data_IF_612681361515
#
_entry.id   IF_612681361515
#
_cell.length_a   1.000
_cell.length_b   1.000
_cell.length_c   1.000
_cell.angle_alpha   90.00
_cell.angle_beta   90.00
_cell.angle_gamma   90.00
#
_symmetry.space_group_name_H-M   'P 1'
#
loop_
_entity.id
_entity.type
_entity.pdbx_description
1 polymer ?
#
# COMPACT_ATOMS: atom_id res chain seq x y z
N UNK A 1 -6.62 -1.23 -20.35
CA UNK A 1 -7.56 -2.41 -19.96
C UNK A 1 -7.56 -2.03 -18.57
N UNK A 2 -8.70 -2.62 -17.98
CA UNK A 2 -8.86 -2.75 -16.68
C UNK A 2 -8.37 -3.33 -15.55
N UNK A 3 -8.00 -3.27 -14.42
CA UNK A 3 -7.23 -4.00 -13.76
C UNK A 3 -7.86 -5.44 -13.08
N UNK A 4 -7.95 -6.47 -13.42
CA UNK A 4 -8.66 -7.38 -13.05
C UNK A 4 -8.16 -8.50 -11.98
N UNK A 5 -7.31 -7.71 -11.15
CA UNK A 5 -6.38 -8.80 -10.07
C UNK A 5 -7.31 -8.63 -8.83
N UNK A 6 -7.36 -10.10 -8.28
CA UNK A 6 -8.30 -9.96 -7.25
C UNK A 6 -7.79 -9.79 -5.65
N UNK A 7 -8.28 -8.72 -5.20
CA UNK A 7 -7.85 -7.69 -4.41
C UNK A 7 -7.71 -8.98 -2.56
N UNK A 8 -8.81 -9.67 -2.54
CA UNK A 8 -9.20 -10.78 -1.73
C UNK A 8 -8.29 -11.96 -1.62
N UNK A 9 -7.54 -12.17 -2.93
CA UNK A 9 -6.89 -13.38 -3.11
C UNK A 9 -5.48 -12.79 -2.93
N UNK A 10 -4.93 -11.66 -2.93
CA UNK A 10 -3.82 -10.60 -2.39
C UNK A 10 -3.78 -10.51 -1.12
N UNK A 11 -4.28 -10.95 -0.53
CA UNK A 11 -5.17 -10.57 0.87
C UNK A 11 -4.41 -11.99 1.80
N UNK A 12 -4.82 -13.04 0.77
CA UNK A 12 -5.07 -14.32 1.53
C UNK A 12 -3.64 -14.50 0.96
N UNK A 13 -2.72 -14.71 0.20
CA UNK A 13 -1.74 -14.93 -0.19
C UNK A 13 -0.40 -14.08 0.32
N UNK A 14 -1.22 -12.69 0.84
CA UNK A 14 0.14 -12.02 1.76
C UNK A 14 0.06 -12.62 2.93
N UNK A 15 -0.66 -13.12 3.66
CA UNK A 15 -1.45 -13.55 5.00
C UNK A 15 -0.36 -15.32 5.10
N UNK A 16 -0.53 -15.79 3.98
CA UNK A 16 -0.17 -17.38 3.98
C UNK A 16 1.27 -17.27 3.51
N UNK A 17 1.89 -15.91 3.68
CA UNK A 17 2.97 -15.48 3.18
C UNK A 17 3.61 -16.34 2.02
N UNK A 18 2.99 -16.33 0.86
CA UNK A 18 3.23 -16.64 -0.31
C UNK A 18 4.88 -16.19 -0.94
N UNK A 19 5.83 -17.01 -1.21
CA UNK A 19 7.06 -16.56 -1.74
C UNK A 19 7.19 -16.52 -3.08
N UNK A 20 6.32 -16.84 -3.79
CA UNK A 20 5.65 -16.37 -5.25
C UNK A 20 5.07 -14.99 -5.77
N UNK A 21 4.62 -14.13 -3.95
CA UNK A 21 3.43 -13.06 -4.05
C UNK A 21 4.55 -11.73 -3.85
N UNK A 22 5.79 -11.67 -5.18
CA UNK A 22 6.69 -10.72 -4.97
C UNK A 22 6.42 -9.93 -5.11
N UNK A 23 4.89 -9.13 -5.83
CA UNK A 23 4.40 -7.87 -6.48
C UNK A 23 2.72 -7.85 -6.33
N UNK A 24 2.09 -6.90 -5.37
CA UNK A 24 0.58 -6.89 -5.63
C UNK A 24 0.51 -5.19 -6.35
N UNK A 25 -0.11 -5.46 -6.91
CA UNK A 25 -0.66 -4.26 -7.73
C UNK A 25 -2.25 -4.25 -8.40
N UNK A 26 -2.39 -3.36 -7.58
CA UNK A 26 -4.21 -3.26 -7.22
C UNK A 26 -4.50 -1.67 -8.01
N UNK A 27 -3.65 -0.96 -9.03
CA UNK A 27 -3.74 0.39 -9.62
C UNK A 27 -5.22 0.68 -10.43
N UNK A 28 -5.88 1.35 -10.50
CA UNK A 28 -7.06 1.98 -10.66
C UNK A 28 -8.31 0.62 -10.57
N UNK A 29 -8.26 -0.43 -9.40
CA UNK A 29 -9.24 -0.61 -8.76
C UNK A 29 -9.87 -0.16 -8.03
N UNK A 30 -11.24 0.88 -8.47
CA UNK A 30 -12.10 1.44 -8.22
C UNK A 30 -13.43 0.97 -7.09
N UNK A 31 -13.35 1.40 -5.98
CA UNK A 31 -15.08 0.58 -4.89
C UNK A 31 -14.16 -0.38 -4.22
N UNK A 32 -12.93 -0.61 -4.06
CA UNK A 32 -12.45 -1.04 -3.03
C UNK A 32 -12.70 -0.70 -1.89
N UNK A 33 -13.20 -1.45 -0.82
CA UNK A 33 -14.10 -0.78 0.77
C UNK A 33 -12.16 -0.69 1.45
N UNK A 34 -12.15 0.74 2.17
CA UNK A 34 -11.39 1.40 3.41
C UNK A 34 -10.86 -0.01 3.79
N UNK A 35 -12.11 -0.76 4.34
CA UNK A 35 -10.95 -1.80 4.91
C UNK A 35 -10.51 -2.79 4.65
N UNK A 36 -10.85 -2.77 3.25
CA UNK A 36 -10.44 -4.18 2.57
C UNK A 36 -8.96 -3.96 2.35
N UNK A 37 -8.76 -2.27 2.07
CA UNK A 37 -6.94 -1.74 1.38
C UNK A 37 -6.61 -2.27 2.81
N UNK A 38 -6.94 -1.71 4.27
CA UNK A 38 -6.87 -1.98 5.49
C UNK A 38 -5.88 -3.47 5.39
N UNK A 39 -7.15 -4.21 4.96
CA UNK A 39 -6.50 -5.81 5.66
C UNK A 39 -5.74 -6.44 4.81
N UNK A 40 -5.81 -5.79 3.35
CA UNK A 40 -4.37 -5.95 2.49
C UNK A 40 -2.93 -5.41 3.34
N UNK A 41 -3.04 -4.13 3.56
CA UNK A 41 -2.14 -3.46 4.20
C UNK A 41 -1.50 -4.46 5.74
N UNK A 42 -2.31 -4.72 6.36
CA UNK A 42 -2.25 -5.04 7.40
C UNK A 42 -1.74 -6.69 7.16
N UNK A 43 -2.02 -7.41 6.20
CA UNK A 43 -1.36 -8.82 5.54
C UNK A 43 0.20 -8.64 5.27
N UNK A 44 0.54 -7.34 4.51
CA UNK A 44 1.65 -7.04 3.94
C UNK A 44 3.00 -6.94 5.37
N UNK A 45 2.15 -6.66 6.38
CA UNK A 45 3.17 -5.61 7.52
C UNK A 45 4.13 -7.13 8.20
N UNK A 46 3.35 -8.34 8.20
CA UNK A 46 3.98 -9.30 8.23
C UNK A 46 4.85 -10.17 7.42
N UNK A 47 4.29 -9.78 6.21
CA UNK A 47 4.98 -10.82 5.04
C UNK A 47 6.30 -10.34 4.89
N UNK A 48 6.84 -11.54 4.49
CA UNK A 48 8.69 -11.53 4.23
C UNK A 48 8.56 -11.50 2.51
N UNK A 49 8.36 -11.72 1.48
CA UNK A 49 8.36 -11.96 0.08
C UNK A 49 7.75 -10.55 -0.69
N UNK A 50 6.16 -9.29 -0.04
CA UNK A 50 6.39 -8.63 -1.47
C UNK A 50 7.23 -7.40 -1.52
N UNK A 51 8.06 -6.93 -2.34
CA UNK A 51 9.19 -6.25 -2.74
C UNK A 51 8.29 -4.84 -3.22
N UNK A 52 7.33 -5.52 -4.02
CA UNK A 52 6.42 -3.97 -5.05
C UNK A 52 4.94 -4.17 -4.22
N UNK A 53 4.49 -2.82 -4.01
CA UNK A 53 3.33 -2.66 -3.45
C UNK A 53 2.92 -1.27 -4.63
N UNK A 54 1.34 -1.50 -5.44
CA UNK A 54 1.29 -0.42 -6.35
C UNK A 54 -0.27 -0.32 -5.88
N UNK A 55 -1.05 0.76 -5.58
CA UNK A 55 -2.41 0.98 -5.65
C UNK A 55 -2.72 2.70 -5.81
N UNK A 56 -2.12 2.97 -7.37
CA UNK A 56 -2.61 4.23 -7.24
C UNK A 56 -4.04 3.96 -8.06
N UNK A 57 -4.67 5.47 -7.33
CA UNK A 57 -6.07 5.82 -7.98
C UNK A 57 -7.18 4.42 -7.56
N UNK A 58 -6.69 3.90 -6.25
CA UNK A 58 -7.72 3.25 -5.84
C UNK A 58 -8.68 4.01 -4.82
N UNK A 59 -8.88 5.19 -4.07
CA UNK A 59 -9.39 6.00 -3.21
C UNK A 59 -9.36 5.96 -1.89
N UNK A 60 -7.71 5.67 -2.01
CA UNK A 60 -7.21 5.67 -0.60
C UNK A 60 -7.45 7.22 0.29
N UNK A 61 -7.84 7.11 1.49
CA UNK A 61 -8.13 8.00 2.32
C UNK A 61 -7.32 7.96 3.69
N UNK A 62 -6.96 9.47 3.98
CA UNK A 62 -6.02 9.28 5.24
C UNK A 62 -6.35 8.59 6.49
N UNK A 63 -7.81 7.78 6.66
CA UNK A 63 -7.11 6.50 7.64
C UNK A 63 -6.65 5.23 7.08
N UNK A 64 -6.77 4.97 5.91
CA UNK A 64 -6.04 3.85 5.03
C UNK A 64 -4.24 4.14 4.98
N UNK A 65 -4.10 5.41 4.55
CA UNK A 65 -3.08 6.09 4.31
C UNK A 65 -2.19 5.84 5.88
N UNK A 66 -2.68 6.33 6.94
CA UNK A 66 -1.91 5.82 7.82
C UNK A 66 -1.33 3.90 8.64
N UNK A 67 -2.31 3.39 7.78
CA UNK A 67 -1.98 2.21 7.69
C UNK A 67 -1.32 1.74 6.74
N UNK A 68 -0.70 2.66 6.03
CA UNK A 68 0.46 2.57 5.24
C UNK A 68 1.72 3.02 5.84
N UNK A 69 1.59 4.21 6.39
CA UNK A 69 2.35 4.39 7.42
C UNK A 69 3.39 3.69 8.07
N UNK A 70 2.19 3.07 9.12
CA UNK A 70 2.50 1.72 10.12
C UNK A 70 3.13 0.36 9.33
N UNK A 71 2.36 0.00 7.87
CA UNK A 71 3.25 -0.72 7.04
C UNK A 71 4.77 -0.61 6.59
N UNK A 72 5.17 0.37 6.28
CA UNK A 72 6.64 1.05 6.28
C UNK A 72 7.58 1.15 7.19
N UNK A 73 6.93 1.68 8.60
CA UNK A 73 7.66 1.15 9.51
C UNK A 73 7.74 0.03 10.09
N UNK A 74 7.05 -0.74 10.29
CA UNK A 74 7.32 -2.54 10.38
C UNK A 74 7.71 -3.16 9.47
N UNK A 75 7.68 -3.56 7.86
CA UNK A 75 7.76 -4.36 6.90
C UNK A 75 9.29 -4.28 6.49
N UNK A 76 9.99 -5.11 6.61
CA UNK A 76 11.39 -5.09 6.49
C UNK A 76 11.86 -6.14 5.00
N UNK A 77 10.46 -5.94 4.13
CA UNK A 77 11.09 -6.44 2.57
C UNK A 77 10.58 -5.68 1.81
N UNK A 78 9.54 -4.78 2.05
CA UNK A 78 8.75 -3.57 1.05
C UNK A 78 10.05 -2.69 0.47
N UNK A 79 10.20 -2.76 -0.50
CA UNK A 79 11.13 -1.72 -1.45
C UNK A 79 10.86 -0.31 -2.30
N UNK A 80 9.23 -1.02 -2.99
CA UNK A 80 8.72 0.14 -3.74
C UNK A 80 6.95 0.48 -3.02
N UNK A 81 6.53 1.69 -3.07
CA UNK A 81 5.06 2.13 -2.88
C UNK A 81 4.52 3.01 -3.77
N UNK A 82 3.71 2.24 -4.58
CA UNK A 82 2.96 3.50 -5.50
C UNK A 82 1.94 3.58 -4.33
N UNK A 83 1.68 5.12 -4.04
CA UNK A 83 0.00 5.28 -3.93
C UNK A 83 -0.22 6.97 -4.59
N UNK A 84 0.22 6.93 -5.67
CA UNK A 84 -0.25 8.05 -6.38
C UNK A 84 -1.70 8.60 -6.64
N UNK A 85 -2.32 9.52 -6.94
CA UNK A 85 -3.48 9.77 -7.75
C UNK A 85 -4.43 9.04 -6.63
N UNK A 86 -4.31 9.66 -5.00
CA UNK A 86 -5.40 9.19 -4.18
C UNK A 86 -5.97 10.43 -3.41
N UNK A 87 -6.42 10.02 -2.25
CA UNK A 87 -6.89 11.33 -1.67
C UNK A 87 -6.35 11.49 0.08
N UNK A 88 -5.20 11.55 -0.80
CA UNK A 88 -4.29 11.72 0.62
C UNK A 88 -4.10 13.32 1.13
N UNK A 89 -4.47 13.99 2.22
CA UNK A 89 -3.98 15.37 2.63
C UNK A 89 -2.51 15.24 2.99
N UNK A 90 -1.87 16.51 2.78
CA UNK A 90 -0.77 16.74 3.14
C UNK A 90 -0.14 16.31 4.57
N UNK A 91 -1.20 16.23 6.02
CA UNK A 91 -0.58 15.78 7.12
C UNK A 91 -0.15 14.29 6.65
N UNK A 92 -1.05 13.47 6.29
CA UNK A 92 -0.97 12.08 6.12
C UNK A 92 0.00 11.71 5.11
N UNK A 93 0.53 12.49 4.14
CA UNK A 93 1.83 12.32 3.17
C UNK A 93 2.93 12.38 3.96
N UNK A 94 2.89 13.83 5.00
CA UNK A 94 3.99 13.61 5.64
C UNK A 94 4.22 12.78 7.19
N UNK A 95 3.29 12.45 7.12
CA UNK A 95 3.63 10.90 8.10
C UNK A 95 3.92 9.77 7.26
N UNK A 96 3.75 9.62 5.98
CA UNK A 96 4.24 8.28 5.51
C UNK A 96 5.32 8.67 5.15
N UNK A 97 6.19 9.59 4.56
CA UNK A 97 7.34 10.34 4.71
C UNK A 97 8.45 10.15 5.45
N UNK A 98 7.64 10.46 7.18
CA UNK A 98 8.59 10.34 8.70
C UNK A 98 8.61 9.10 8.60
N UNK A 99 7.76 8.26 8.26
CA UNK A 99 7.30 6.46 8.78
C UNK A 99 8.97 5.57 8.07
N UNK A 100 8.89 6.28 6.58
CA UNK A 100 10.46 5.88 6.01
C UNK A 100 11.75 5.91 7.00
N UNK A 101 11.60 7.21 8.11
CA UNK A 101 12.88 7.04 8.98
C UNK A 101 13.12 6.33 10.16
N UNK A 102 11.88 5.18 10.25
CA UNK A 102 12.17 4.24 11.37
C UNK A 102 12.16 3.19 10.25
N UNK A 103 12.67 2.52 9.53
CA UNK A 103 12.87 1.34 8.35
C UNK A 103 13.26 2.11 6.97
N UNK A 104 14.57 1.60 6.83
CA UNK A 104 15.13 1.91 5.62
C UNK A 104 15.35 0.86 4.52
N UNK A 105 14.58 -0.38 4.36
CA UNK A 105 14.14 -1.19 3.02
C UNK A 105 13.72 -0.33 1.88
N UNK A 106 12.61 0.51 1.87
CA UNK A 106 12.12 1.39 1.13
C UNK A 106 12.75 2.22 0.28
N UNK A 107 13.11 1.97 -0.87
CA UNK A 107 14.05 2.78 -2.06
C UNK A 107 12.99 3.72 -2.82
N UNK A 108 11.60 3.55 -2.72
CA UNK A 108 11.15 4.06 -3.90
C UNK A 108 9.32 4.41 -3.24
N UNK A 109 8.87 5.40 -3.12
CA UNK A 109 7.41 6.42 -2.85
C UNK A 109 7.16 6.72 -3.85
N UNK A 110 6.33 6.80 -4.07
CA UNK A 110 5.35 7.58 -5.47
C UNK A 110 4.35 7.86 -4.07
N UNK A 111 3.99 9.29 -3.98
CA UNK A 111 2.97 10.15 -3.57
C UNK A 111 1.81 10.93 -3.98
N UNK A 112 2.46 11.35 -5.57
CA UNK A 112 2.11 12.82 -6.12
C UNK A 112 0.79 12.53 -6.11
N UNK A 113 -0.11 13.54 -7.21
CA UNK A 113 -1.09 13.95 -7.75
C UNK A 113 -2.31 13.48 -6.70
N UNK A 114 -2.23 13.63 -5.29
CA UNK A 114 -2.94 13.32 -4.46
C UNK A 114 -4.67 14.55 -4.92
N UNK A 115 -5.96 13.85 -4.85
CA UNK A 115 -7.06 14.67 -5.54
C UNK A 115 -7.48 15.41 -4.16
N UNK A 116 -8.00 16.85 -4.20
CA UNK A 116 -8.46 17.60 -2.92
C UNK A 116 -10.23 16.75 -2.95
N UNK A 117 -10.43 16.52 -1.81
CA UNK A 117 -12.08 16.43 -1.19
C UNK A 117 -12.25 17.83 -1.29
#
# INVERSE_FOLDING_TARGET
PDNMTNVEECIEKAKANDKELTKININNIQGVKPDVLKDLLNAIKENTHVEVLAMANVGMTDAVGRSLAELIEANSTLKTVDAQSNRLTGAVVAEIVRSTLKNQTLVELRLSNQVKL
#
